data_IF_793188449452
#
_entry.id   IF_793188449452
#
_cell.length_a   1.000
_cell.length_b   1.000
_cell.length_c   1.000
_cell.angle_alpha   90.00
_cell.angle_beta   90.00
_cell.angle_gamma   90.00
#
_symmetry.space_group_name_H-M   'P 1'
#
loop_
_entity.id
_entity.type
_entity.pdbx_description
1 polymer ?
#
# COMPACT_ATOMS: atom_id res chain seq x y z
N UNK A 1 13.18 -11.36 24.99
CA UNK A 1 12.22 -11.51 23.82
C UNK A 1 12.70 -12.30 23.04
N UNK A 2 11.76 -12.81 22.14
CA UNK A 2 12.06 -13.91 20.69
C UNK A 2 12.57 -12.64 19.82
N UNK A 3 13.31 -13.31 18.81
CA UNK A 3 13.59 -12.72 17.77
C UNK A 3 12.27 -12.35 16.77
N UNK A 4 12.15 -10.94 16.14
CA UNK A 4 11.29 -10.74 15.37
C UNK A 4 12.02 -10.82 13.69
N UNK A 5 11.26 -11.91 12.96
CA UNK A 5 11.14 -11.93 11.51
C UNK A 5 10.33 -10.95 10.86
N UNK A 6 10.51 -10.43 9.87
CA UNK A 6 10.25 -9.69 9.47
C UNK A 6 9.81 -10.29 7.38
N UNK A 7 8.94 -10.32 6.70
CA UNK A 7 8.96 -11.12 5.58
C UNK A 7 8.41 -9.91 4.48
N UNK A 8 9.26 -9.50 3.24
CA UNK A 8 8.40 -8.57 2.54
C UNK A 8 7.55 -9.43 1.51
N UNK A 9 6.37 -8.99 0.82
CA UNK A 9 5.59 -10.14 0.38
C UNK A 9 4.73 -10.25 -0.95
N UNK A 10 5.71 -8.97 -1.30
CA UNK A 10 5.94 -8.45 -2.81
C UNK A 10 7.23 -8.25 -3.24
N UNK A 11 7.06 -8.77 -4.69
CA UNK A 11 8.38 -8.06 -5.70
C UNK A 11 8.04 -7.07 -6.81
N UNK A 12 8.56 -6.38 -7.40
CA UNK A 12 8.71 -5.15 -7.89
C UNK A 12 7.25 -5.95 -9.41
N UNK A 13 7.13 -7.13 -9.99
CA UNK A 13 6.05 -7.72 -10.69
C UNK A 13 4.77 -7.73 -10.22
N UNK A 14 4.97 -8.40 -9.66
CA UNK A 14 3.78 -8.69 -8.52
C UNK A 14 2.88 -7.41 -8.36
N UNK A 15 3.39 -6.30 -7.93
CA UNK A 15 2.80 -4.86 -8.28
C UNK A 15 1.86 -4.36 -9.12
N UNK A 16 2.17 -5.19 -10.36
CA UNK A 16 1.27 -4.73 -11.49
C UNK A 16 0.04 -5.17 -11.17
N UNK A 17 -0.75 -6.57 -10.44
CA UNK A 17 -1.76 -7.12 -10.57
C UNK A 17 -1.94 -7.05 -8.63
N UNK A 18 -2.85 -6.26 -8.28
CA UNK A 18 -3.21 -5.34 -6.49
C UNK A 18 -3.88 -6.80 -6.01
N UNK A 19 -4.95 -6.51 -6.82
CA UNK A 19 -5.61 -7.70 -6.32
C UNK A 19 -5.37 -9.46 -6.43
N UNK A 20 -4.59 -10.47 -7.50
CA UNK A 20 -3.79 -11.22 -7.21
C UNK A 20 -2.89 -11.12 -6.56
N UNK A 21 -2.50 -9.84 -6.38
CA UNK A 21 -0.87 -10.18 -4.64
C UNK A 21 -1.92 -10.07 -3.60
N UNK A 22 -2.97 -9.76 -3.29
CA UNK A 22 -3.45 -9.62 -1.83
C UNK A 22 -4.54 -11.20 -1.82
N UNK A 23 -4.62 -11.24 -2.80
CA UNK A 23 -5.86 -12.73 -2.78
C UNK A 23 -4.22 -13.91 -2.50
N UNK A 24 -2.85 -13.85 -2.51
CA UNK A 24 -2.14 -14.50 -2.80
C UNK A 24 -1.88 -14.54 -1.41
N UNK A 25 -1.54 -13.16 -0.69
CA UNK A 25 -1.18 -13.32 0.55
C UNK A 25 -2.14 -13.51 1.09
N UNK A 26 -3.29 -13.57 1.62
CA UNK A 26 -4.30 -14.13 2.13
C UNK A 26 -4.57 -15.03 2.16
N UNK A 27 -4.53 -16.00 0.77
CA UNK A 27 -4.04 -17.61 0.87
C UNK A 27 -3.06 -18.10 1.46
N UNK A 28 -1.77 -17.38 1.45
CA UNK A 28 -0.54 -18.13 2.18
C UNK A 28 -0.33 -17.66 3.90
N UNK A 29 -1.52 -17.03 4.59
CA UNK A 29 -1.42 -16.49 5.70
C UNK A 29 -0.71 -16.84 6.89
N UNK A 30 -1.73 -18.35 6.63
CA UNK A 30 -1.49 -19.86 7.84
C UNK A 30 0.07 -20.48 7.59
N UNK A 31 0.52 -20.32 6.34
CA UNK A 31 1.99 -20.30 6.33
C UNK A 31 2.63 -19.83 6.62
N UNK A 32 2.50 -18.38 6.39
CA UNK A 32 3.74 -17.29 6.99
C UNK A 32 3.34 -17.26 8.15
N UNK A 33 2.74 -17.13 9.58
CA UNK A 33 2.12 -17.38 10.47
C UNK A 33 2.96 -18.66 11.01
N UNK A 34 2.73 -20.53 10.05
CA UNK A 34 3.58 -21.26 11.20
C UNK A 34 4.96 -20.92 10.56
N UNK A 35 5.41 -20.41 9.92
CA UNK A 35 6.69 -20.46 9.04
C UNK A 35 7.52 -19.25 10.55
N UNK A 36 6.89 -18.98 11.72
CA UNK A 36 7.64 -18.15 12.43
C UNK A 36 7.74 -16.66 12.33
N UNK A 37 7.00 -16.06 11.37
CA UNK A 37 7.18 -14.35 10.25
C UNK A 37 6.06 -13.85 11.80
N UNK A 38 6.87 -12.75 11.90
CA UNK A 38 6.05 -12.16 12.69
C UNK A 38 4.94 -10.60 12.37
N UNK A 39 5.77 -10.25 11.00
CA UNK A 39 5.27 -9.22 10.39
C UNK A 39 5.20 -9.54 8.58
N UNK A 40 4.46 -9.03 8.22
CA UNK A 40 4.40 -8.90 6.52
C UNK A 40 4.80 -7.25 6.00
N UNK A 41 5.72 -7.34 5.20
CA UNK A 41 5.61 -5.44 4.64
C UNK A 41 4.66 -6.41 3.30
N UNK A 42 3.87 -5.08 3.46
CA UNK A 42 2.36 -5.03 2.40
C UNK A 42 3.04 -3.85 1.37
N UNK A 43 3.13 -3.90 0.14
CA UNK A 43 3.16 -2.85 -1.08
C UNK A 43 2.29 -1.34 -0.32
N UNK A 44 2.95 -0.19 -1.06
CA UNK A 44 2.11 1.02 -0.87
C UNK A 44 0.31 0.52 -1.12
N UNK A 45 -0.36 1.37 -0.79
CA UNK A 45 -1.97 0.98 -1.17
C UNK A 45 -2.11 2.05 -1.82
N UNK A 46 -2.36 3.07 -1.93
CA UNK A 46 -2.62 4.02 -2.27
C UNK A 46 -2.76 4.08 -4.04
N UNK A 47 -3.73 4.99 -4.64
CA UNK A 47 -3.37 5.31 -5.90
C UNK A 47 -1.96 5.74 -6.29
N UNK A 48 -1.42 5.39 -7.61
CA UNK A 48 -0.76 6.22 -7.61
C UNK A 48 -0.40 6.02 -9.42
N UNK A 49 0.53 7.42 -9.76
CA UNK A 49 0.46 7.29 -11.18
C UNK A 49 1.26 6.40 -11.89
N UNK A 50 2.72 5.61 -11.39
CA UNK A 50 3.38 4.28 -11.68
C UNK A 50 2.55 3.34 -11.32
N UNK A 51 2.33 2.04 -11.57
CA UNK A 51 1.91 1.01 -11.41
C UNK A 51 2.51 0.21 -9.96
N UNK A 52 3.18 0.34 -9.38
CA UNK A 52 4.55 0.01 -8.57
C UNK A 52 3.98 0.65 -6.91
N UNK A 53 3.64 1.94 -7.37
CA UNK A 53 2.54 2.59 -5.85
C UNK A 53 3.77 3.82 -5.07
N UNK A 54 5.03 4.02 -5.60
CA UNK A 54 5.65 4.67 -5.55
C UNK A 54 5.43 6.14 -5.89
N UNK A 55 5.20 6.64 -7.08
CA UNK A 55 4.34 7.69 -6.89
C UNK A 55 2.94 8.54 -6.73
N UNK A 56 2.63 8.11 -5.33
CA UNK A 56 1.01 8.36 -5.34
C UNK A 56 0.61 9.48 -5.36
N UNK A 57 -0.99 9.64 -5.65
CA UNK A 57 -1.44 10.81 -5.45
C UNK A 57 -2.79 10.91 -4.87
N UNK A 58 -3.21 10.02 -3.92
CA UNK A 58 -4.72 10.05 -3.49
C UNK A 58 -4.40 9.37 -2.49
N UNK A 59 -4.07 9.59 -1.32
CA UNK A 59 -3.58 8.54 -0.05
C UNK A 59 -4.97 7.73 0.69
N UNK A 60 -5.85 8.19 0.66
CA UNK A 60 -6.95 7.79 0.71
C UNK A 60 -7.90 6.66 -0.28
N UNK A 61 -7.40 7.05 -2.00
CA UNK A 61 -7.74 6.75 -2.79
C UNK A 61 -7.44 4.88 -2.61
N UNK A 62 -7.49 4.06 -2.12
CA UNK A 62 -6.63 2.49 -1.92
C UNK A 62 -7.46 1.48 -3.20
N UNK A 63 -5.93 0.96 -3.40
CA UNK A 63 -6.05 0.08 -4.93
C UNK A 63 -6.58 -1.09 -4.28
N UNK A 64 -7.05 -2.25 -4.81
CA UNK A 64 -7.54 -3.51 -4.54
C UNK A 64 -8.26 -3.20 -2.51
N UNK A 65 -8.61 -2.25 -2.42
CA UNK A 65 -9.02 -2.24 -1.12
C UNK A 65 -9.53 -3.24 -0.32
N UNK A 66 -10.62 -3.96 -1.06
CA UNK A 66 -11.03 -5.06 -0.97
C UNK A 66 -10.74 -6.30 -0.53
N UNK A 67 -9.78 -7.10 -1.29
CA UNK A 67 -8.63 -7.72 -0.69
C UNK A 67 -7.57 -7.55 -0.41
N UNK A 68 -7.14 -6.28 -0.06
CA UNK A 68 -6.26 -5.73 1.03
C UNK A 68 -6.43 -6.17 2.30
N UNK A 69 -8.03 -5.20 2.63
CA UNK A 69 -8.67 -5.65 4.19
C UNK A 69 -8.75 -7.07 4.49
N UNK A 70 -8.89 -7.95 3.36
CA UNK A 70 -8.96 -9.38 3.72
C UNK A 70 -7.63 -10.25 4.32
N UNK A 71 -6.53 -9.73 3.27
CA UNK A 71 -5.36 -10.33 3.32
C UNK A 71 -4.61 -9.73 4.88
N UNK A 72 -4.81 -8.31 5.03
CA UNK A 72 -4.88 -7.75 7.04
C UNK A 72 -5.11 -8.79 7.42
N UNK A 73 -6.81 -8.83 7.42
CA UNK A 73 -7.72 -10.03 8.29
C UNK A 73 -6.79 -11.08 8.64
N UNK A 74 -7.01 -11.59 7.25
CA UNK A 74 -6.02 -12.97 7.23
C UNK A 74 -4.31 -13.44 8.15
N UNK A 75 -3.46 -12.04 7.80
CA UNK A 75 -2.37 -12.22 8.25
C UNK A 75 -2.76 -12.10 9.71
N UNK A 76 -3.37 -10.90 10.06
CA UNK A 76 -3.99 -10.96 11.94
C UNK A 76 -4.43 -12.16 11.90
N UNK A 77 -4.99 -12.60 11.42
CA UNK A 77 -5.71 -14.21 12.13
C UNK A 77 -4.74 -14.91 12.31
N UNK A 78 -3.41 -15.09 11.78
CA UNK A 78 -2.77 -15.95 12.12
C UNK A 78 -1.48 -15.40 13.02
N UNK A 79 -1.67 -14.63 13.52
CA UNK A 79 -0.38 -13.91 14.32
C UNK A 79 0.44 -13.51 13.28
N UNK A 80 0.34 -12.70 12.50
CA UNK A 80 1.22 -11.87 11.77
C UNK A 80 0.53 -10.71 11.42
N UNK A 81 1.68 -9.60 11.71
CA UNK A 81 1.52 -8.05 11.93
C UNK A 81 1.83 -8.10 10.47
N UNK A 82 0.51 -6.86 9.59
CA UNK A 82 0.57 -6.31 8.23
C UNK A 82 1.67 -4.76 8.97
N UNK A 83 2.46 -4.46 7.95
CA UNK A 83 2.93 -3.60 8.01
C UNK A 83 2.66 -2.72 6.74
N UNK A 84 2.59 -1.17 6.58
CA UNK A 84 2.26 -0.65 5.48
C UNK A 84 3.41 0.10 4.86
N UNK A 85 3.77 -0.14 3.96
CA UNK A 85 4.59 0.55 3.27
C UNK A 85 3.98 2.34 2.87
N UNK A 86 4.63 3.36 3.24
CA UNK A 86 4.08 4.68 3.45
C UNK A 86 5.43 5.49 2.80
N UNK A 87 4.81 5.90 1.78
CA UNK A 87 5.45 6.80 0.49
C UNK A 87 4.67 8.31 0.65
N UNK A 88 5.56 9.10 2.09
CA UNK A 88 5.24 10.45 1.88
C UNK A 88 6.23 11.00 1.48
N UNK A 89 7.70 11.06 1.32
CA UNK A 89 8.74 11.53 1.09
C UNK A 89 8.17 12.96 0.29
N UNK A 90 7.54 11.96 -1.28
CA UNK A 90 7.09 13.00 -2.80
C UNK A 90 5.39 12.92 -2.86
N UNK A 91 4.60 13.65 -3.67
CA UNK A 91 3.60 13.44 -3.87
C UNK A 91 3.20 13.52 -5.25
N UNK A 92 2.55 13.18 -5.62
CA UNK A 92 2.04 13.86 -7.20
C UNK A 92 0.56 14.43 -7.60
N UNK A 93 0.09 15.48 -7.82
CA UNK A 93 -0.72 16.02 -8.01
C UNK A 93 -1.81 15.02 -9.12
N UNK A 94 -3.06 15.18 -9.11
CA UNK A 94 -4.06 14.27 -9.93
C UNK A 94 -4.03 15.07 -11.07
N UNK A 95 -4.10 16.80 -10.44
CA UNK A 95 -4.48 17.87 -11.94
C UNK A 95 -3.75 18.84 -11.83
N UNK A 96 -3.83 19.72 -12.86
CA UNK A 96 -2.95 21.51 -13.21
C UNK A 96 -3.85 22.06 -11.90
N UNK A 97 -2.73 23.03 -11.21
CA UNK A 97 -3.86 24.37 -10.51
C UNK A 97 -3.96 25.19 -11.07
N UNK A 98 -5.17 25.79 -11.44
CA UNK A 98 -5.61 26.81 -12.12
C UNK A 98 -5.09 28.31 -12.42
N UNK A 99 -4.37 28.25 -10.89
CA UNK A 99 -3.71 29.57 -10.63
C UNK A 99 -2.46 29.46 -10.82
N UNK A 100 -1.74 28.44 -10.82
CA UNK A 100 -0.39 28.22 -10.95
C UNK A 100 -0.10 27.55 -12.45
N UNK A 101 -0.91 27.01 -12.84
CA UNK A 101 -0.66 26.56 -14.25
C UNK A 101 0.15 25.55 -14.04
N UNK A 102 0.36 24.64 -12.40
CA UNK A 102 1.07 23.41 -12.60
C UNK A 102 0.86 22.32 -12.05
N UNK A 103 0.99 21.59 -11.53
CA UNK A 103 0.57 20.11 -11.27
C UNK A 103 0.76 20.33 -9.74
N UNK A 104 -0.08 20.96 -9.21
CA UNK A 104 0.33 21.55 -7.52
C UNK A 104 -1.60 21.45 -6.74
N UNK A 105 -1.99 21.00 -7.26
CA UNK A 105 -3.44 20.58 -7.13
C UNK A 105 -4.07 19.46 -6.96
N UNK A 106 -3.40 19.29 -5.38
CA UNK A 106 -3.83 17.88 -4.39
C UNK A 106 -5.16 17.43 -4.12
N UNK A 107 -5.34 16.55 -4.04
CA UNK A 107 -6.82 15.68 -3.95
C UNK A 107 -6.40 14.44 -3.07
N UNK A 108 -7.24 14.54 -2.05
CA UNK A 108 -7.50 13.47 -1.29
C UNK A 108 -5.90 12.55 -0.37
N UNK A 109 -5.54 13.51 0.20
CA UNK A 109 -6.03 14.98 1.15
C UNK A 109 -5.58 16.36 0.06
N UNK A 110 -6.46 16.75 0.47
CA UNK A 110 -6.20 18.49 -0.62
C UNK A 110 -4.64 19.00 0.29
N UNK A 111 -3.87 19.78 -0.18
CA UNK A 111 -2.89 20.29 0.50
C UNK A 111 -2.41 21.65 -0.11
N UNK A 112 -4.15 22.69 0.13
CA UNK A 112 -3.78 23.65 -0.69
C UNK A 112 -4.43 23.65 -1.86
N UNK A 113 -5.18 24.69 -1.79
CA UNK A 113 -5.63 25.02 -3.30
C UNK A 113 -5.03 26.89 -3.72
N UNK A 114 -5.32 27.65 -3.98
CA UNK A 114 -4.81 29.27 -4.27
C UNK A 114 -5.50 29.53 -2.89
N UNK A 115 -5.00 30.31 -2.34
CA UNK A 115 -5.29 31.03 -0.83
C UNK A 115 -5.98 32.04 -1.34
#
# INVERSE_FOLDING_TARGET
MGEWVIIQVFDWAALSDRNSLYSKVAGDAANIGSAGINAAWMPPPSQSVDTQGYLPQQWYQLVGETNLKNAISALSGHGVTPLADVVVNHRTAPKVDSCTGKYTAFSNPDMGKCG
#
